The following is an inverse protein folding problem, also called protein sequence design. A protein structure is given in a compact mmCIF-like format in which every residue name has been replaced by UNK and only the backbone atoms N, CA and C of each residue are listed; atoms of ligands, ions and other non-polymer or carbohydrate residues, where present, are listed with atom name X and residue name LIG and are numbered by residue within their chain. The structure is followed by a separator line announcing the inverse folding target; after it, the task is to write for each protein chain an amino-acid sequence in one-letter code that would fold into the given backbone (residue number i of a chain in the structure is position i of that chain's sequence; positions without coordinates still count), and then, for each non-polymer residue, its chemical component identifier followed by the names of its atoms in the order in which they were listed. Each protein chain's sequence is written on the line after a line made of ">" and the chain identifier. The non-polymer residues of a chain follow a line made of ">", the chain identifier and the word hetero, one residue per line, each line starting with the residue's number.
data_IF_658122324223
#
_entry.id   IF_658122324223
#
_cell.length_a   1.000
_cell.length_b   1.000
_cell.length_c   1.000
_cell.angle_alpha   90.00
_cell.angle_beta   90.00
_cell.angle_gamma   90.00
#
_symmetry.space_group_name_H-M   'P 1'
#
loop_
_entity.id
_entity.type
_entity.pdbx_description
1 polymer ?
#
# COMPACT_ATOMS: atom_id res chain seq x y z
N UNK A 1 -41.47 30.37 5.48
CA UNK A 1 -40.50 30.23 4.63
C UNK A 1 -39.15 31.40 5.42
N UNK A 2 -39.61 32.80 6.00
CA UNK A 2 -38.48 33.63 6.08
C UNK A 2 -37.96 33.41 7.56
N UNK A 3 -38.68 32.22 8.09
CA UNK A 3 -37.72 31.42 9.96
C UNK A 3 -36.64 30.85 9.44
N UNK A 4 -36.70 30.12 7.94
CA UNK A 4 -35.53 28.66 7.31
C UNK A 4 -34.27 30.05 7.15
N UNK A 5 -34.76 30.91 6.25
CA UNK A 5 -33.85 31.74 5.89
C UNK A 5 -33.07 32.99 7.09
N UNK A 6 -33.45 32.88 7.81
CA UNK A 6 -33.03 33.75 9.08
C UNK A 6 -32.10 32.87 10.04
N UNK A 7 -32.39 31.63 9.93
CA UNK A 7 -31.65 30.60 10.93
C UNK A 7 -30.92 30.10 10.16
N UNK A 8 -30.24 30.46 8.82
CA UNK A 8 -29.30 29.69 7.60
C UNK A 8 -28.67 31.12 7.78
N UNK A 9 -29.40 32.00 7.74
CA UNK A 9 -27.87 33.04 7.67
C UNK A 9 -26.91 33.53 9.10
N UNK A 10 -27.74 33.03 10.26
CA UNK A 10 -26.94 32.83 11.55
C UNK A 10 -25.71 32.28 11.04
N UNK A 11 -26.24 30.59 10.98
CA UNK A 11 -25.75 29.29 10.54
C UNK A 11 -24.21 29.59 10.01
N UNK A 12 -24.72 30.30 8.94
CA UNK A 12 -23.56 30.89 7.86
C UNK A 12 -22.31 31.81 8.66
N UNK A 13 -23.05 32.52 9.47
CA UNK A 13 -22.58 33.52 10.31
C UNK A 13 -21.17 32.71 10.91
N UNK A 14 -22.26 32.06 11.79
CA UNK A 14 -21.22 31.08 12.92
C UNK A 14 -20.70 30.40 12.35
N UNK A 15 -20.80 29.38 11.12
CA UNK A 15 -19.90 28.90 10.72
C UNK A 15 -18.69 29.51 9.71
N UNK A 16 -18.77 30.69 9.68
CA UNK A 16 -17.85 31.61 8.87
C UNK A 16 -16.66 31.67 10.57
N UNK A 17 -16.43 31.26 11.73
CA UNK A 17 -16.00 31.57 12.91
C UNK A 17 -15.49 30.37 13.46
N UNK A 18 -15.93 29.19 12.63
CA UNK A 18 -15.37 27.74 12.66
C UNK A 18 -15.51 27.70 14.32
N UNK A 19 -16.52 27.93 15.33
CA UNK A 19 -16.59 27.81 16.20
C UNK A 19 -17.10 26.59 17.02
N UNK A 20 -16.62 25.18 17.02
CA UNK A 20 -17.06 23.67 17.03
C UNK A 20 -15.85 23.14 17.44
N UNK A 21 -16.29 21.73 18.10
CA UNK A 21 -15.41 20.97 18.55
C UNK A 21 -15.63 19.23 17.61
N UNK A 22 -14.79 18.46 17.36
CA UNK A 22 -15.03 17.42 17.19
C UNK A 22 -14.09 16.19 17.93
N UNK A 23 -15.02 15.40 18.42
CA UNK A 23 -14.99 14.35 19.24
C UNK A 23 -15.84 12.72 18.31
N UNK A 24 -14.52 11.64 18.17
CA UNK A 24 -14.80 10.36 17.97
C UNK A 24 -16.60 10.18 18.44
N UNK A 25 -17.35 9.42 17.64
CA UNK A 25 -18.39 9.05 17.96
C UNK A 25 -18.39 7.44 18.17
N UNK A 26 -19.18 6.91 18.90
CA UNK A 26 -19.47 5.22 19.10
C UNK A 26 -20.49 4.79 17.82
N UNK A 27 -20.14 4.12 16.95
CA UNK A 27 -21.00 3.34 16.30
C UNK A 27 -20.37 3.34 14.89
N UNK A 28 -20.82 2.22 13.96
CA UNK A 28 -20.50 1.83 12.85
C UNK A 28 -20.93 2.73 11.35
N UNK A 29 -19.68 3.32 10.66
CA UNK A 29 -19.60 3.83 9.55
C UNK A 29 -19.50 2.59 8.59
N UNK A 30 -19.77 3.47 7.08
CA UNK A 30 -19.48 2.75 5.80
C UNK A 30 -18.03 2.69 5.83
N UNK A 31 -17.29 1.72 4.90
CA UNK A 31 -15.82 1.76 4.64
C UNK A 31 -15.19 2.96 4.19
N UNK A 32 -14.18 3.71 4.02
CA UNK A 32 -13.65 4.97 3.89
C UNK A 32 -14.83 6.16 4.38
N UNK A 33 -15.40 6.32 5.61
CA UNK A 33 -16.60 7.43 5.98
C UNK A 33 -15.88 7.40 7.53
N UNK A 34 -15.89 8.03 8.76
CA UNK A 34 -15.51 8.53 9.43
C UNK A 34 -17.13 9.18 10.32
N UNK A 35 -16.86 7.95 11.41
CA UNK A 35 -18.55 8.87 12.19
C UNK A 35 -18.16 9.99 13.64
N UNK A 36 -18.46 10.75 13.39
CA UNK A 36 -18.07 11.83 14.60
C UNK A 36 -18.86 12.67 15.30
N UNK A 37 -19.03 13.13 16.35
CA UNK A 37 -19.89 14.14 17.00
C UNK A 37 -19.40 15.47 16.99
N UNK A 38 -20.04 16.02 16.46
CA UNK A 38 -19.59 17.85 15.95
C UNK A 38 -20.42 18.80 17.33
N UNK A 39 -19.75 19.24 18.11
CA UNK A 39 -20.04 19.73 18.98
C UNK A 39 -19.90 21.22 18.85
N UNK A 40 -21.31 21.87 18.77
CA UNK A 40 -21.41 23.28 18.08
C UNK A 40 -21.71 24.41 19.45
N UNK A 41 -21.23 24.81 19.76
CA UNK A 41 -21.70 26.64 20.68
C UNK A 41 -23.34 26.99 19.98
N UNK A 42 -24.25 27.34 20.65
CA UNK A 42 -25.57 27.68 19.93
C UNK A 42 -25.94 28.60 21.13
N UNK A 43 -27.08 29.57 20.63
CA UNK A 43 -27.60 30.30 22.17
C UNK A 43 -28.85 29.56 22.07
N UNK A 44 -29.22 29.03 21.58
CA UNK A 44 -30.59 27.80 21.44
C UNK A 44 -29.72 26.37 21.57
N UNK A 45 -30.53 25.44 22.53
CA UNK A 45 -30.55 23.87 22.31
C UNK A 45 -30.52 23.26 21.32
N UNK A 46 -30.58 23.69 20.00
CA UNK A 46 -30.76 22.83 18.94
C UNK A 46 -29.77 23.53 17.59
N UNK A 47 -29.25 22.63 17.24
CA UNK A 47 -28.36 23.26 15.25
C UNK A 47 -28.90 23.05 14.49
N UNK A 48 -28.48 24.10 13.56
CA UNK A 48 -29.28 23.42 11.80
C UNK A 48 -28.55 22.56 11.84
N UNK A 49 -29.28 21.40 11.20
CA UNK A 49 -27.65 19.88 10.34
C UNK A 49 -26.97 20.85 9.59
N UNK A 50 -27.47 21.18 8.22
CA UNK A 50 -26.46 21.93 7.60
C UNK A 50 -25.52 22.57 8.46
N UNK A 51 -25.45 23.41 9.21
CA UNK A 51 -24.12 23.54 10.22
C UNK A 51 -23.60 22.76 10.56
N UNK A 52 -23.84 21.37 11.33
CA UNK A 52 -23.53 19.96 11.65
C UNK A 52 -22.84 19.63 10.89
N UNK A 53 -23.31 19.34 9.30
CA UNK A 53 -22.43 19.09 8.30
C UNK A 53 -21.18 19.78 7.96
N UNK A 54 -21.43 21.58 8.02
CA UNK A 54 -20.41 21.78 7.62
C UNK A 54 -19.16 21.81 8.41
N UNK A 55 -19.50 21.80 9.57
CA UNK A 55 -18.55 22.00 10.90
C UNK A 55 -18.15 20.81 11.13
N UNK A 56 -19.08 19.39 10.61
CA UNK A 56 -18.01 17.92 9.93
C UNK A 56 -17.08 17.87 9.20
N UNK A 57 -17.61 18.00 7.71
CA UNK A 57 -16.58 18.11 6.99
C UNK A 57 -15.47 19.05 7.07
N UNK A 58 -15.69 20.46 7.66
CA UNK A 58 -14.26 21.21 8.47
C UNK A 58 -13.23 20.50 8.74
N UNK A 59 -13.87 19.60 9.75
CA UNK A 59 -13.40 19.09 11.26
C UNK A 59 -12.40 18.06 10.33
N UNK A 60 -12.94 17.33 9.37
CA UNK A 60 -12.24 16.37 9.39
C UNK A 60 -11.23 17.21 8.12
N UNK A 61 -11.20 18.29 7.40
CA UNK A 61 -10.71 18.68 6.47
C UNK A 61 -9.60 19.41 7.16
N UNK A 62 -9.45 20.31 7.90
CA UNK A 62 -8.46 20.81 8.47
C UNK A 62 -7.90 20.63 10.29
N UNK A 63 -8.88 20.10 11.50
CA UNK A 63 -8.69 19.36 12.74
C UNK A 63 -8.39 18.26 12.97
N UNK A 64 -9.20 17.36 12.49
CA UNK A 64 -9.16 15.83 12.95
C UNK A 64 -9.89 15.87 13.93
N UNK A 65 -9.51 14.88 14.62
CA UNK A 65 -10.52 14.56 16.37
C UNK A 65 -9.30 13.61 16.85
N UNK A 66 -9.14 13.67 18.16
CA UNK A 66 -8.15 13.17 19.03
C UNK A 66 -8.85 11.71 19.02
N UNK A 67 -8.00 10.79 19.81
CA UNK A 67 -8.68 9.28 20.48
C UNK A 67 -9.69 9.55 21.17
N UNK A 68 -10.15 8.63 21.54
CA UNK A 68 -11.35 8.15 22.79
C UNK A 68 -10.64 8.15 23.95
N UNK A 69 -11.18 9.59 25.10
CA UNK A 69 -10.77 8.90 26.55
C UNK A 69 -11.33 8.44 26.84
N UNK A 70 -13.06 7.90 27.15
CA UNK A 70 -13.74 7.37 27.45
C UNK A 70 -13.65 5.99 27.79
N UNK A 71 -12.89 5.45 27.54
CA UNK A 71 -12.67 4.01 27.36
C UNK A 71 -13.19 3.48 26.16
N UNK A 72 -13.90 4.05 25.47
CA UNK A 72 -14.02 3.22 23.89
C UNK A 72 -13.17 2.79 23.03
N UNK A 73 -11.83 3.36 23.39
CA UNK A 73 -10.69 2.95 22.36
C UNK A 73 -11.03 3.57 20.68
N UNK A 74 -11.91 4.41 20.28
CA UNK A 74 -11.76 5.02 19.17
C UNK A 74 -10.15 5.96 19.22
N UNK A 75 -9.89 4.79 17.86
CA UNK A 75 -8.55 5.79 17.49
C UNK A 75 -8.74 7.35 17.14
N UNK A 76 -8.05 8.20 17.50
CA UNK A 76 -8.70 9.85 16.27
C UNK A 76 -8.31 9.61 14.89
N UNK A 77 -8.25 10.72 14.00
CA UNK A 77 -7.74 10.94 13.05
C UNK A 77 -6.97 12.28 12.96
N UNK A 78 -5.73 12.38 12.31
CA UNK A 78 -5.43 13.46 11.35
C UNK A 78 -6.27 14.43 10.83
N UNK A 79 -6.33 15.46 10.22
CA UNK A 79 -6.77 16.04 9.51
C UNK A 79 -6.42 15.77 8.10
N UNK A 80 -7.40 15.85 7.03
CA UNK A 80 -6.96 16.14 5.82
C UNK A 80 -5.43 16.99 5.14
N UNK A 81 -5.73 18.18 5.89
CA UNK A 81 -4.43 18.91 5.55
C UNK A 81 -4.02 19.71 6.53
N UNK A 82 -2.80 19.29 6.97
CA UNK A 82 -2.04 19.80 8.08
C UNK A 82 -1.66 20.93 8.06
N UNK A 83 -1.50 21.60 7.30
CA UNK A 83 -1.21 23.03 6.74
C UNK A 83 -2.13 24.29 6.99
N UNK A 84 -2.11 24.85 8.13
CA UNK A 84 -3.12 25.93 7.86
C UNK A 84 -3.00 26.83 6.57
N UNK A 85 -2.39 27.25 6.07
CA UNK A 85 -1.93 27.94 5.13
C UNK A 85 -2.69 27.55 3.76
N UNK A 86 -2.95 26.31 3.46
CA UNK A 86 -4.07 25.74 2.72
C UNK A 86 -5.08 26.33 2.46
N UNK A 87 -5.62 26.26 3.65
CA UNK A 87 -7.28 27.51 4.03
C UNK A 87 -7.07 28.72 3.50
N UNK A 88 -6.70 29.18 3.99
CA UNK A 88 -5.88 31.37 3.69
C UNK A 88 -5.70 31.41 2.13
N UNK A 89 -5.27 30.02 1.20
CA UNK A 89 -4.41 30.02 -0.25
C UNK A 89 -5.69 29.55 -0.87
N UNK A 90 -6.37 29.36 -0.59
CA UNK A 90 -7.63 29.05 -1.21
C UNK A 90 -9.12 29.52 -0.45
N UNK A 91 -9.17 30.68 -0.16
CA UNK A 91 -10.34 31.30 0.82
C UNK A 91 -11.79 31.28 -0.14
N UNK A 92 -12.12 31.62 -1.74
CA UNK A 92 -12.58 31.78 -3.03
C UNK A 92 -12.95 30.16 -3.22
N UNK A 93 -12.17 29.20 -3.11
CA UNK A 93 -12.79 27.91 -2.80
C UNK A 93 -13.43 27.39 -1.90
N UNK A 94 -12.93 27.20 -0.65
CA UNK A 94 -13.61 27.27 0.25
C UNK A 94 -14.97 27.58 0.92
N UNK A 95 -14.89 28.68 0.50
CA UNK A 95 -16.45 29.75 0.51
C UNK A 95 -17.25 29.42 -0.26
N UNK A 96 -16.99 28.85 -1.48
CA UNK A 96 -17.74 27.76 -2.25
C UNK A 96 -18.05 26.80 -2.40
N UNK A 97 -16.87 25.72 -1.64
CA UNK A 97 -17.21 24.95 -1.10
C UNK A 97 -18.07 24.55 -0.01
N UNK A 98 -18.11 25.50 1.61
CA UNK A 98 -18.93 25.50 2.29
C UNK A 98 -20.20 26.18 2.38
N UNK A 99 -20.29 26.96 1.08
CA UNK A 99 -22.06 27.60 1.06
C UNK A 99 -22.89 27.13 1.01
N UNK A 100 -24.06 27.77 1.66
CA UNK A 100 -25.13 27.04 1.49
C UNK A 100 -25.55 26.08 0.19
N UNK A 101 -26.12 25.29 0.00
CA UNK A 101 -25.77 24.25 -1.20
C UNK A 101 -24.31 23.87 -1.68
N UNK A 102 -23.86 24.46 -1.02
CA UNK A 102 -22.16 23.93 -1.72
C UNK A 102 -21.48 22.50 -1.52
N UNK A 103 -20.76 22.13 -2.19
CA UNK A 103 -20.18 20.82 -3.18
C UNK A 103 -19.97 19.37 -1.56
N UNK A 104 -19.94 20.23 -0.12
CA UNK A 104 -19.22 19.75 1.16
C UNK A 104 -20.59 18.92 1.61
N UNK A 105 -21.98 18.94 0.88
CA UNK A 105 -23.20 18.36 1.47
C UNK A 105 -22.73 16.74 1.02
N UNK A 106 -22.28 16.70 -0.29
CA UNK A 106 -22.07 15.32 -0.72
C UNK A 106 -21.31 14.46 0.14
N UNK A 107 -20.60 14.82 0.74
CA UNK A 107 -19.92 14.44 1.81
C UNK A 107 -20.19 14.06 2.76
N UNK A 108 -21.60 14.51 3.16
CA UNK A 108 -22.33 13.76 4.60
C UNK A 108 -23.28 12.94 4.38
N UNK A 109 -23.23 11.89 4.79
CA UNK A 109 -24.12 10.58 4.14
C UNK A 109 -25.17 10.29 5.80
N UNK A 110 -24.58 11.27 6.93
CA UNK A 110 -25.85 10.99 7.92
C UNK A 110 -25.28 12.12 8.87
N UNK A 111 -27.12 13.10 9.30
CA UNK A 111 -26.65 13.65 10.19
C UNK A 111 -28.05 13.31 11.69
N UNK A 112 -27.58 13.08 12.39
CA UNK A 112 -28.64 13.10 13.47
C UNK A 112 -29.72 13.99 13.00
N UNK A 113 -31.04 13.74 13.49
CA UNK A 113 -32.47 13.79 13.29
C UNK A 113 -32.39 15.65 13.46
N UNK A 114 -31.74 16.18 13.58
CA UNK A 114 -31.35 17.60 14.43
C UNK A 114 -32.14 17.55 15.48
N UNK A 115 -32.43 16.57 16.27
CA UNK A 115 -32.28 16.23 17.82
C UNK A 115 -31.05 16.14 18.69
N UNK A 116 -30.59 16.68 19.31
CA UNK A 116 -28.78 16.64 19.65
C UNK A 116 -29.07 15.28 20.35
N UNK A 117 -27.70 14.50 20.55
CA UNK A 117 -27.54 13.70 21.04
C UNK A 117 -27.49 13.92 22.46
N UNK A 118 -26.42 15.23 22.81
CA UNK A 118 -26.57 15.55 24.00
C UNK A 118 -26.31 17.05 24.01
N UNK A 119 -27.18 17.62 24.81
CA UNK A 119 -26.69 19.22 25.26
C UNK A 119 -26.18 19.97 26.27
N UNK A 120 -25.12 20.27 26.64
CA UNK A 120 -24.93 21.16 27.88
C UNK A 120 -24.84 22.64 27.76
N UNK A 121 -25.71 23.10 28.69
CA UNK A 121 -25.83 24.45 29.29
C UNK A 121 -24.11 25.12 29.56
N UNK A 122 -23.60 26.52 28.88
CA UNK A 122 -22.41 26.66 29.17
C UNK A 122 -22.70 28.06 29.37
N UNK A 123 -22.84 28.64 30.46
CA UNK A 123 -23.58 29.91 30.82
C UNK A 123 -24.46 30.79 29.62
N UNK A 124 -24.31 31.63 28.88
CA UNK A 124 -25.04 32.04 28.07
C UNK A 124 -25.93 31.03 26.48
N UNK A 125 -25.25 30.26 26.55
CA UNK A 125 -25.19 29.29 25.46
C UNK A 125 -25.34 27.47 25.98
N UNK A 126 -25.47 27.19 24.63
CA UNK A 126 -25.52 25.72 24.73
C UNK A 126 -24.53 24.72 23.97
N UNK A 127 -23.61 24.32 24.53
CA UNK A 127 -22.97 23.46 23.68
C UNK A 127 -23.46 22.05 23.55
N UNK A 128 -24.07 21.64 21.79
CA UNK A 128 -24.71 21.11 21.19
C UNK A 128 -24.21 19.92 20.52
N UNK A 129 -23.96 18.55 20.50
CA UNK A 129 -23.81 17.05 20.34
C UNK A 129 -24.34 16.63 19.65
N UNK A 130 -24.09 16.85 18.13
CA UNK A 130 -24.69 16.11 17.34
C UNK A 130 -23.85 14.89 15.97
N UNK A 131 -24.25 13.85 16.20
CA UNK A 131 -23.26 12.86 15.21
C UNK A 131 -23.61 12.81 14.00
N UNK A 132 -22.59 12.91 12.79
CA UNK A 132 -22.75 13.24 11.60
C UNK A 132 -21.26 12.08 11.08
N UNK A 133 -22.21 11.37 9.84
CA UNK A 133 -20.88 10.42 9.17
C UNK A 133 -20.41 11.21 8.13
N UNK A 134 -19.36 11.11 7.49
CA UNK A 134 -18.71 12.40 6.59
C UNK A 134 -17.74 10.67 5.64
N UNK A 135 -17.85 10.90 4.80
CA UNK A 135 -17.88 10.52 3.17
C UNK A 135 -15.94 10.57 3.07
N UNK A 136 -14.87 10.12 3.94
CA UNK A 136 -13.51 10.65 4.08
C UNK A 136 -12.84 10.71 2.74
N UNK A 137 -13.16 9.49 2.30
CA UNK A 137 -12.11 8.83 1.13
C UNK A 137 -12.57 9.51 -0.52
N UNK A 138 -13.99 9.66 -0.60
CA UNK A 138 -14.80 10.73 -1.57
C UNK A 138 -14.19 11.98 -1.56
N UNK A 139 -14.02 12.66 -0.48
CA UNK A 139 -13.82 13.93 0.39
C UNK A 139 -11.77 14.30 -0.30
N UNK A 140 -11.66 13.71 0.18
CA UNK A 140 -10.26 13.63 0.09
C UNK A 140 -9.97 13.43 -1.57
N UNK A 141 -10.50 12.60 -2.41
CA UNK A 141 -10.29 12.17 -4.21
C UNK A 141 -11.13 13.91 -4.26
N UNK A 142 -11.78 14.49 -3.89
CA UNK A 142 -12.29 15.70 -4.42
C UNK A 142 -11.42 16.69 -4.40
N UNK A 143 -10.63 16.75 -3.17
CA UNK A 143 -9.83 17.51 -2.75
C UNK A 143 -8.44 17.71 -3.60
N UNK A 144 -8.22 16.24 -4.05
CA UNK A 144 -7.38 15.97 -4.65
C UNK A 144 -7.26 16.22 -6.76
N UNK A 145 -8.81 16.18 -6.74
CA UNK A 145 -9.16 16.48 -8.00
C UNK A 145 -9.07 18.04 -8.86
N UNK A 146 -9.49 18.39 -7.38
CA UNK A 146 -9.81 20.05 -7.75
C UNK A 146 -7.93 20.78 -7.20
N UNK A 147 -6.90 20.26 -6.94
CA UNK A 147 -5.86 20.00 -6.91
C UNK A 147 -5.60 21.23 -5.57
N UNK A 148 -6.65 20.98 -4.53
CA UNK A 148 -6.01 21.73 -3.18
C UNK A 148 -5.16 20.65 -2.48
N UNK A 149 -5.13 19.67 -2.84
CA UNK A 149 -4.06 18.85 -1.92
C UNK A 149 -3.56 17.88 -2.92
N UNK A 150 -2.02 17.06 -2.61
CA UNK A 150 -1.57 16.78 -3.74
C UNK A 150 -2.19 15.31 -4.08
N UNK A 151 -2.79 14.97 -5.03
CA UNK A 151 -2.88 13.37 -5.60
C UNK A 151 -2.17 13.07 -5.10
N UNK A 152 -2.26 11.32 -4.82
CA UNK A 152 -1.31 10.57 -3.83
C UNK A 152 -0.81 9.76 -5.69
N UNK A 153 -0.68 10.77 -6.57
CA UNK A 153 -0.12 10.49 -8.35
C UNK A 153 1.51 10.65 -7.78
N UNK A 154 2.42 10.49 -8.59
CA UNK A 154 3.39 10.36 -8.91
C UNK A 154 2.84 10.94 -10.59
N UNK A 155 3.79 11.72 -10.91
CA UNK A 155 4.43 11.82 -12.60
C UNK A 155 4.99 10.80 -12.83
N UNK A 156 4.02 9.67 -13.54
CA UNK A 156 4.24 8.38 -14.03
C UNK A 156 3.64 7.89 -13.43
N UNK A 157 3.97 6.29 -14.14
CA UNK A 157 2.96 5.08 -13.45
C UNK A 157 2.86 4.80 -12.21
N UNK A 158 2.24 4.70 -11.34
CA UNK A 158 1.96 4.71 -9.95
C UNK A 158 1.91 2.73 -10.04
N UNK A 159 2.64 2.19 -9.15
CA UNK A 159 3.50 0.62 -9.15
C UNK A 159 2.09 0.30 -8.72
N UNK A 160 2.17 -1.10 -9.47
CA UNK A 160 1.27 -2.00 -8.84
C UNK A 160 1.36 -2.22 -7.78
N UNK A 161 0.27 -2.70 -7.00
CA UNK A 161 0.17 -3.27 -5.24
C UNK A 161 -0.86 -5.05 -5.53
N UNK A 162 -0.50 -6.04 -4.87
CA UNK A 162 -1.19 -7.42 -4.37
C UNK A 162 -1.10 -7.30 -3.08
N UNK A 163 -2.09 -7.71 -2.17
CA UNK A 163 -2.21 -7.93 -0.88
C UNK A 163 -2.25 -9.16 -0.90
N UNK A 164 -1.59 -9.84 -0.15
CA UNK A 164 -1.28 -11.08 0.27
C UNK A 164 -1.49 -11.54 1.99
N UNK A 165 -1.24 -12.71 2.66
CA UNK A 165 -1.81 -13.25 3.79
C UNK A 165 0.25 -13.44 3.97
N UNK A 166 -0.03 -12.38 5.11
CA UNK A 166 1.33 -12.98 5.48
C UNK A 166 1.77 -14.13 6.00
N UNK A 167 3.04 -14.63 5.81
CA UNK A 167 3.75 -16.28 6.12
C UNK A 167 3.67 -16.69 7.28
N UNK A 168 3.80 -15.69 8.33
CA UNK A 168 3.00 -16.02 9.45
C UNK A 168 1.84 -16.37 10.17
N UNK A 169 0.68 -15.49 9.86
CA UNK A 169 -0.73 -15.78 9.05
C UNK A 169 -0.81 -17.06 9.01
N UNK A 170 -0.12 -17.62 7.29
CA UNK A 170 0.01 -18.74 6.72
C UNK A 170 -0.42 -20.04 7.49
N UNK A 171 1.25 -19.65 8.39
CA UNK A 171 1.53 -21.34 9.50
C UNK A 171 0.74 -20.99 10.46
N UNK A 172 -0.02 -20.19 11.16
CA UNK A 172 -0.76 -20.08 12.07
C UNK A 172 -1.90 -21.07 12.16
N UNK A 173 -2.25 -20.80 10.23
CA UNK A 173 -3.43 -21.37 10.17
C UNK A 173 -3.65 -22.59 9.39
N UNK A 174 -2.35 -23.37 9.45
CA UNK A 174 -1.98 -24.13 8.16
C UNK A 174 -2.18 -24.65 7.08
N UNK A 175 -1.31 -22.84 6.78
CA UNK A 175 -1.59 -22.80 5.18
C UNK A 175 -0.48 -22.83 4.73
N UNK A 176 0.42 -23.70 5.23
CA UNK A 176 1.83 -24.00 3.95
C UNK A 176 2.03 -25.05 3.09
N UNK A 177 2.48 -25.27 2.19
CA UNK A 177 2.90 -26.05 1.57
C UNK A 177 4.57 -26.73 1.28
N UNK A 178 4.70 -27.66 1.79
CA UNK A 178 6.15 -28.00 1.21
C UNK A 178 6.56 -27.93 -0.13
N UNK A 179 8.20 -27.31 -0.37
CA UNK A 179 8.60 -27.39 -1.71
C UNK A 179 10.05 -27.72 -1.54
N UNK A 180 10.37 -28.49 -2.74
CA UNK A 180 11.78 -28.87 -2.78
C UNK A 180 12.97 -27.99 -2.91
N UNK A 181 13.56 -27.48 -2.22
CA UNK A 181 14.59 -26.78 -3.00
C UNK A 181 15.72 -27.43 -2.87
N UNK A 182 16.52 -28.06 -3.99
CA UNK A 182 17.65 -29.03 -4.34
C UNK A 182 18.32 -29.88 -3.38
N UNK A 183 16.99 -30.68 -3.02
CA UNK A 183 16.95 -31.73 -2.12
C UNK A 183 16.54 -31.46 -0.54
N UNK A 184 16.47 -30.16 -0.20
CA UNK A 184 16.23 -29.52 1.25
C UNK A 184 14.51 -29.33 0.91
N UNK A 185 13.54 -30.00 1.91
CA UNK A 185 12.48 -29.50 2.07
C UNK A 185 12.03 -27.94 3.15
N UNK A 186 11.67 -26.99 2.16
CA UNK A 186 11.22 -25.55 2.41
C UNK A 186 9.59 -25.82 2.58
N UNK A 187 9.29 -24.98 3.49
CA UNK A 187 7.66 -24.56 3.86
C UNK A 187 7.45 -22.95 3.32
N UNK A 188 6.71 -23.25 2.06
CA UNK A 188 6.15 -22.00 1.88
C UNK A 188 4.34 -21.62 1.87
N UNK A 189 4.12 -20.18 2.42
CA UNK A 189 2.29 -20.24 2.05
C UNK A 189 1.95 -20.66 1.14
N UNK A 190 0.69 -21.34 1.46
CA UNK A 190 -0.43 -21.81 0.53
C UNK A 190 -1.43 -20.83 0.13
N UNK A 191 -1.05 -20.00 -0.75
CA UNK A 191 -2.16 -18.95 -0.44
C UNK A 191 -3.78 -19.36 -1.47
N UNK A 192 -3.41 -19.99 -2.33
CA UNK A 192 -4.49 -20.77 -3.05
C UNK A 192 -5.59 -22.45 -1.90
N UNK A 193 -5.17 -23.00 -0.91
CA UNK A 193 -5.62 -23.44 0.31
C UNK A 193 -6.25 -21.96 1.15
N UNK A 194 -5.34 -21.19 1.45
CA UNK A 194 -5.61 -20.30 2.80
C UNK A 194 -7.21 -19.44 2.01
N UNK A 195 -7.32 -19.50 0.92
CA UNK A 195 -8.31 -18.18 -0.38
C UNK A 195 -9.93 -19.53 -0.05
N UNK A 196 -9.45 -20.82 -0.33
CA UNK A 196 -10.27 -22.00 -0.38
C UNK A 196 -10.86 -21.84 1.35
N UNK A 197 -10.35 -22.15 1.80
CA UNK A 197 -10.60 -22.26 3.03
C UNK A 197 -10.82 -21.20 4.29
N UNK A 198 -10.85 -19.93 3.92
CA UNK A 198 -10.88 -19.16 4.86
C UNK A 198 -11.42 -17.38 4.00
N UNK A 199 -12.98 -17.31 4.44
CA UNK A 199 -13.81 -16.89 4.14
C UNK A 199 -13.27 -14.91 4.47
N UNK A 200 -12.95 -15.26 6.23
CA UNK A 200 -12.22 -14.12 7.01
C UNK A 200 -11.23 -13.26 6.00
N UNK A 201 -10.17 -14.02 5.42
CA UNK A 201 -9.22 -14.07 4.53
C UNK A 201 -9.50 -12.63 3.21
N UNK A 202 -10.22 -13.43 2.61
CA UNK A 202 -11.14 -13.57 1.23
C UNK A 202 -11.60 -11.54 1.42
N UNK A 203 -12.37 -11.69 2.97
CA UNK A 203 -12.63 -10.53 2.95
C UNK A 203 -11.79 -9.57 3.77
N UNK A 204 -10.66 -9.55 4.02
CA UNK A 204 -10.08 -8.90 4.48
C UNK A 204 -8.84 -8.24 3.33
N UNK A 205 -8.88 -9.07 2.76
CA UNK A 205 -8.14 -8.66 0.95
C UNK A 205 -8.65 -8.02 0.33
N UNK A 206 -10.21 -7.93 0.26
CA UNK A 206 -11.35 -7.06 -0.15
C UNK A 206 -11.23 -5.68 0.19
N UNK A 207 -11.38 -5.85 1.59
CA UNK A 207 -11.69 -4.65 2.54
C UNK A 207 -10.44 -3.65 2.21
N UNK A 208 -8.64 -4.21 2.14
CA UNK A 208 -7.75 -3.82 2.17
C UNK A 208 -7.94 -3.52 0.59
N UNK A 209 -8.34 -3.94 -0.21
CA UNK A 209 -8.17 -3.78 -1.72
C UNK A 209 -9.06 -2.36 -2.23
N UNK A 210 -10.10 -2.48 -1.70
CA UNK A 210 -11.34 -1.14 -1.85
C UNK A 210 -10.53 0.33 -1.38
N UNK A 211 -9.70 -0.56 -0.04
CA UNK A 211 -9.42 1.15 0.23
C UNK A 211 -8.16 1.60 -0.26
N UNK A 212 -7.21 1.16 -0.53
CA UNK A 212 -6.67 1.41 -1.88
C UNK A 212 -6.66 1.71 -2.79
N UNK A 213 -7.62 0.97 -3.57
CA UNK A 213 -8.42 1.66 -4.79
C UNK A 213 -8.63 2.63 -4.80
N UNK A 214 -9.70 3.13 -3.67
CA UNK A 214 -9.81 4.47 -3.11
C UNK A 214 -9.01 5.56 -3.71
N UNK A 215 -7.67 5.23 -2.87
CA UNK A 215 -6.61 6.08 -2.53
C UNK A 215 -5.60 6.09 -4.32
N UNK A 216 -6.46 5.24 -5.21
CA UNK A 216 -5.73 5.32 -6.71
C UNK A 216 -4.66 4.55 -7.05
N UNK A 217 -4.47 3.59 -6.18
CA UNK A 217 -3.39 2.91 -6.51
C UNK A 217 -3.88 1.18 -7.62
N UNK A 218 -3.11 1.25 -8.35
CA UNK A 218 -3.73 0.43 -9.08
C UNK A 218 -3.13 -1.64 -8.73
N UNK A 219 -4.05 -2.32 -8.70
CA UNK A 219 -4.34 -4.02 -7.56
C UNK A 219 -4.39 -4.74 -8.79
N UNK A 220 -3.57 -5.83 -8.48
CA UNK A 220 -3.31 -7.07 -9.16
C UNK A 220 -4.52 -7.74 -7.71
N UNK A 221 -5.23 -8.75 -8.38
CA UNK A 221 -5.92 -9.95 -7.48
C UNK A 221 -5.29 -10.87 -7.20
N UNK A 222 -5.21 -11.18 -6.30
CA UNK A 222 -4.73 -12.49 -5.48
C UNK A 222 -5.07 -14.02 -6.67
N UNK A 223 -6.42 -14.21 -6.18
CA UNK A 223 -6.93 -15.02 -6.62
C UNK A 223 -7.24 -15.30 -8.03
N UNK A 224 -6.97 -14.26 -8.72
CA UNK A 224 -7.06 -14.04 -10.47
C UNK A 224 -5.81 -14.46 -10.99
N UNK A 225 -4.25 -13.80 -10.66
CA UNK A 225 -3.19 -13.95 -10.74
C UNK A 225 -3.12 -15.79 -10.24
N UNK A 226 -3.64 -16.60 -9.03
CA UNK A 226 -3.34 -17.68 -8.52
C UNK A 226 -4.24 -18.64 -9.76
N UNK A 227 -5.42 -18.40 -10.11
CA UNK A 227 -6.10 -18.93 -11.22
C UNK A 227 -5.52 -18.80 -13.10
N UNK A 228 -4.81 -18.23 -13.33
CA UNK A 228 -3.69 -17.68 -14.48
C UNK A 228 -2.88 -18.99 -14.33
N UNK A 229 -1.70 -18.81 -13.29
CA UNK A 229 -0.60 -19.76 -12.67
C UNK A 229 -1.19 -21.22 -12.87
N UNK A 230 -2.02 -21.29 -12.47
CA UNK A 230 -2.84 -22.86 -12.41
C UNK A 230 -3.09 -23.13 -13.94
N UNK A 231 -3.73 -22.51 -14.75
CA UNK A 231 -4.05 -22.81 -16.27
C UNK A 231 -2.65 -22.40 -17.12
N UNK A 232 -1.95 -21.40 -16.71
CA UNK A 232 -0.21 -21.95 -17.38
C UNK A 232 0.38 -22.95 -16.97
N UNK A 233 0.30 -23.09 -15.81
CA UNK A 233 1.29 -25.09 -15.29
C UNK A 233 0.65 -25.81 -16.34
N UNK A 234 -0.66 -25.80 -16.05
CA UNK A 234 -1.24 -27.14 -17.12
C UNK A 234 -0.88 -27.31 -18.20
N UNK A 235 -0.92 -26.09 -18.98
CA UNK A 235 -0.55 -25.87 -20.41
C UNK A 235 1.25 -26.02 -20.67
N UNK A 236 1.76 -25.35 -19.96
CA UNK A 236 3.14 -26.11 -19.49
C UNK A 236 3.66 -27.31 -19.70
N UNK A 237 2.77 -28.29 -18.35
CA UNK A 237 2.61 -29.55 -18.90
C UNK A 237 2.70 -30.18 -19.56
N UNK A 238 1.61 -29.74 -20.35
CA UNK A 238 1.24 -30.26 -22.05
C UNK A 238 2.26 -30.00 -22.87
N UNK A 239 2.93 -29.15 -22.86
CA UNK A 239 3.47 -28.58 -24.11
C UNK A 239 5.67 -29.10 -23.99
N UNK A 240 6.20 -29.16 -22.42
CA UNK A 240 7.16 -29.42 -22.33
C UNK A 240 7.27 -30.75 -21.57
N UNK A 241 7.61 -31.82 -22.49
CA UNK A 241 8.22 -33.24 -22.17
C UNK A 241 9.90 -33.19 -21.91
N UNK A 242 10.65 -32.06 -21.64
CA UNK A 242 11.96 -32.05 -21.62
C UNK A 242 13.05 -31.18 -20.58
N UNK A 243 12.83 -31.93 -19.63
CA UNK A 243 13.73 -30.98 -18.44
C UNK A 243 15.22 -30.82 -18.61
N UNK A 244 15.32 -29.30 -18.98
CA UNK A 244 16.73 -29.17 -18.64
C UNK A 244 16.68 -28.50 -17.36
N UNK A 245 18.15 -28.37 -16.70
CA UNK A 245 18.15 -27.99 -15.51
C UNK A 245 17.46 -26.56 -14.42
N UNK A 246 16.60 -26.45 -14.43
CA UNK A 246 16.14 -24.89 -14.01
C UNK A 246 16.73 -24.62 -12.84
N UNK A 247 16.85 -23.36 -12.71
CA UNK A 247 16.71 -23.32 -11.37
C UNK A 247 15.29 -23.39 -10.70
N UNK A 248 15.07 -24.08 -9.43
CA UNK A 248 14.47 -24.30 -8.65
C UNK A 248 13.75 -23.34 -8.42
N UNK A 249 12.78 -22.47 -8.52
CA UNK A 249 11.82 -21.30 -8.21
C UNK A 249 11.12 -21.82 -7.23
N UNK A 250 10.89 -21.14 -6.10
CA UNK A 250 9.65 -21.77 -4.89
C UNK A 250 8.29 -21.06 -5.96
N UNK A 251 7.45 -21.43 -5.06
CA UNK A 251 5.53 -21.18 -5.65
C UNK A 251 5.61 -19.76 -5.32
N UNK A 252 6.57 -18.70 -4.46
CA UNK A 252 6.14 -17.67 -4.03
C UNK A 252 6.65 -16.64 -4.95
N UNK A 253 7.93 -17.32 -5.62
CA UNK A 253 8.57 -16.75 -6.72
C UNK A 253 7.98 -16.60 -8.21
N UNK A 254 7.38 -17.78 -8.08
CA UNK A 254 6.46 -17.90 -9.46
C UNK A 254 5.50 -17.10 -9.40
N UNK A 255 4.80 -17.08 -8.31
CA UNK A 255 4.14 -16.20 -7.70
C UNK A 255 4.04 -14.66 -8.46
N UNK A 256 5.24 -14.34 -7.92
CA UNK A 256 5.67 -12.36 -7.82
C UNK A 256 6.27 -12.23 -8.91
N UNK A 257 6.59 -13.38 -10.15
CA UNK A 257 6.87 -13.25 -11.78
C UNK A 257 5.67 -13.11 -12.47
N UNK A 258 4.26 -14.10 -12.01
CA UNK A 258 3.22 -13.64 -12.61
C UNK A 258 2.63 -12.47 -12.52
N UNK A 259 2.54 -12.41 -11.38
CA UNK A 259 1.62 -11.23 -10.81
C UNK A 259 2.44 -9.98 -11.00
N UNK A 260 3.71 -9.54 -11.53
CA UNK A 260 4.33 -9.01 -11.47
C UNK A 260 4.09 -7.33 -11.06
N UNK A 261 3.32 -7.90 -9.54
CA UNK A 261 3.37 -6.72 -8.73
C UNK A 261 4.47 -5.94 -8.05
N UNK A 262 4.48 -4.61 -8.24
CA UNK A 262 5.94 -3.98 -7.86
C UNK A 262 6.15 -3.99 -6.14
N UNK A 263 4.65 -4.28 -5.29
CA UNK A 263 4.97 -4.09 -3.97
C UNK A 263 3.77 -5.01 -3.88
N UNK A 264 4.07 -5.70 -2.50
CA UNK A 264 3.26 -6.59 -1.65
C UNK A 264 3.00 -6.23 -0.54
N UNK A 265 1.70 -6.30 -0.08
CA UNK A 265 0.96 -5.86 1.13
C UNK A 265 0.81 -7.16 1.75
N UNK A 266 1.74 -7.42 2.72
CA UNK A 266 1.48 -8.31 3.82
C UNK A 266 0.47 -8.03 4.68
N UNK A 267 -0.70 -8.84 5.11
CA UNK A 267 -1.63 -8.82 6.13
C UNK A 267 -1.69 -9.68 7.02
N UNK A 268 -1.85 -9.10 8.17
CA UNK A 268 -1.79 -10.30 9.46
C UNK A 268 -2.51 -9.97 10.32
N UNK A 269 -3.26 -11.01 11.39
CA UNK A 269 -4.70 -10.30 12.05
C UNK A 269 -4.55 -11.49 12.98
N UNK A 270 -5.21 -11.08 14.14
CA UNK A 270 -5.73 -11.80 15.22
C UNK A 270 -7.05 -11.65 15.82
N UNK A 271 -7.94 -12.36 16.09
CA UNK A 271 -9.51 -12.17 16.76
C UNK A 271 -9.49 -12.68 18.52
N UNK A 272 -9.43 -11.67 19.27
CA UNK A 272 -9.60 -12.34 20.94
C UNK A 272 -11.72 -11.69 21.13
N UNK A 273 -11.91 -13.12 21.90
CA UNK A 273 -13.27 -12.91 22.30
C UNK A 273 -12.60 -12.25 23.47
N UNK A 274 -13.90 -11.33 23.77
CA UNK A 274 -13.96 -10.73 25.18
C UNK A 274 -14.94 -11.60 26.07
N UNK A 275 -14.15 -11.87 27.44
CA UNK A 275 -14.87 -12.16 28.33
C UNK A 275 -16.23 -12.13 28.58
N UNK A 276 -17.43 -12.83 28.32
CA UNK A 276 -18.73 -12.99 28.85
C UNK A 276 -19.63 -12.72 27.81
N UNK A 277 -19.21 -12.24 26.28
CA UNK A 277 -19.94 -11.43 25.49
C UNK A 277 -19.88 -12.14 23.92
N UNK A 278 -20.79 -11.70 23.09
CA UNK A 278 -20.08 -11.93 21.91
C UNK A 278 -19.14 -11.29 20.58
N UNK A 279 -18.59 -10.66 21.52
CA UNK A 279 -18.10 -9.40 21.07
C UNK A 279 -16.47 -10.02 21.29
N UNK A 280 -16.03 -9.63 20.07
CA UNK A 280 -14.43 -9.55 19.57
C UNK A 280 -13.59 -8.59 19.07
N UNK A 281 -12.55 -8.64 19.45
CA UNK A 281 -11.48 -7.62 18.94
C UNK A 281 -10.62 -7.87 18.02
N UNK A 282 -10.11 -7.14 17.02
CA UNK A 282 -9.48 -7.39 15.92
C UNK A 282 -7.97 -6.50 15.91
N UNK A 283 -6.57 -7.63 16.18
CA UNK A 283 -6.01 -6.88 15.76
C UNK A 283 -5.16 -7.18 14.58
N UNK A 284 -4.81 -5.85 14.22
CA UNK A 284 -4.53 -6.02 12.58
C UNK A 284 -3.50 -5.29 12.13
N UNK A 285 -2.42 -5.94 11.50
CA UNK A 285 -1.16 -5.27 10.68
C UNK A 285 -1.12 -5.20 9.38
N UNK A 286 -0.27 -4.60 8.97
CA UNK A 286 -0.36 -4.27 7.44
C UNK A 286 1.62 -3.90 6.84
N UNK A 287 1.74 -4.60 6.09
CA UNK A 287 3.27 -4.35 5.36
C UNK A 287 3.36 -4.22 4.21
N UNK A 288 3.94 -3.47 3.92
CA UNK A 288 4.33 -3.41 2.29
C UNK A 288 5.96 -3.72 1.91
N UNK A 289 5.76 -4.69 1.07
CA UNK A 289 7.56 -4.88 0.80
C UNK A 289 7.63 -4.66 -0.99
N UNK A 290 8.80 -3.88 -0.67
CA UNK A 290 9.17 -4.46 -2.31
C UNK A 290 9.59 -5.74 -3.33
N UNK A 291 8.39 -5.63 -4.09
CA UNK A 291 8.61 -7.30 -4.82
C UNK A 291 10.28 -7.36 -5.44
N UNK A 292 11.02 -6.98 -5.84
CA UNK A 292 12.33 -6.80 -6.05
C UNK A 292 13.17 -7.12 -4.89
N UNK A 293 13.13 -6.15 -3.78
CA UNK A 293 14.16 -6.60 -2.66
C UNK A 293 13.95 -7.16 -1.36
N UNK A 294 12.29 -7.29 -1.14
CA UNK A 294 12.02 -8.09 0.15
C UNK A 294 12.18 -6.15 1.12
N UNK A 295 12.45 -5.30 0.81
CA UNK A 295 12.51 -4.17 1.47
C UNK A 295 11.21 -3.69 2.38
N UNK A 296 10.94 -3.84 3.02
CA UNK A 296 9.81 -3.08 4.31
C UNK A 296 9.81 -1.78 3.68
N UNK A 297 9.20 -0.84 2.70
CA UNK A 297 8.69 0.41 2.33
C UNK A 297 7.51 1.06 2.97
N UNK A 298 6.84 0.20 3.65
CA UNK A 298 5.42 1.22 4.49
C UNK A 298 4.85 0.03 5.59
N UNK A 299 4.62 0.37 6.89
CA UNK A 299 3.66 -0.50 7.34
C UNK A 299 2.63 -0.11 8.52
N UNK A 300 1.51 -0.94 8.51
CA UNK A 300 1.06 -0.48 9.60
C UNK A 300 1.24 -1.40 11.41
N UNK A 301 1.30 -0.51 12.00
CA UNK A 301 1.88 -1.15 13.08
C UNK A 301 0.37 -2.47 13.86
N UNK A 302 0.91 -3.08 14.58
CA UNK A 302 -0.38 -3.79 15.32
C UNK A 302 -1.26 -2.93 15.93
N UNK A 303 -2.89 -2.91 15.76
CA UNK A 303 -3.59 -1.71 16.15
C UNK A 303 -4.66 -2.69 16.32
N UNK A 304 -5.64 -2.51 17.52
CA UNK A 304 -6.69 -3.41 17.79
C UNK A 304 -7.82 -2.41 17.42
N UNK A 305 -8.89 -2.98 17.00
CA UNK A 305 -9.96 -2.76 16.80
C UNK A 305 -11.12 -2.25 18.19
N UNK A 306 -11.97 -1.32 17.89
CA UNK A 306 -12.90 -1.63 19.12
C UNK A 306 -13.73 -2.68 19.43
N UNK A 307 -14.33 -2.92 21.15
CA UNK A 307 -14.90 -3.97 21.06
C UNK A 307 -16.33 -4.37 20.64
N UNK A 308 -16.49 -3.86 19.53
CA UNK A 308 -17.99 -3.32 19.31
C UNK A 308 -18.89 -4.30 18.65
N UNK A 309 -18.02 -4.99 17.62
CA UNK A 309 -17.63 -5.86 16.18
C UNK A 309 -18.22 -7.29 17.07
N UNK A 310 -19.58 -8.22 16.52
CA UNK A 310 -19.92 -9.09 17.31
C UNK A 310 -20.05 -10.32 16.18
N UNK A 311 -19.86 -10.14 14.82
CA UNK A 311 -19.60 -11.40 14.00
C UNK A 311 -18.35 -11.35 12.93
N UNK A 312 -17.68 -12.35 12.26
CA UNK A 312 -17.14 -12.50 11.06
C UNK A 312 -17.28 -11.89 9.68
N UNK A 313 -18.61 -11.41 9.43
CA UNK A 313 -18.91 -10.69 8.62
C UNK A 313 -18.83 -9.34 8.53
N UNK A 314 -17.95 -8.79 9.87
CA UNK A 314 -18.06 -7.49 10.04
C UNK A 314 -16.24 -7.24 9.92
N UNK A 315 -15.34 -8.13 9.24
CA UNK A 315 -13.84 -8.20 9.24
C UNK A 315 -13.45 -6.76 8.40
N UNK A 316 -14.79 -6.39 7.47
CA UNK A 316 -13.86 -4.81 6.62
C UNK A 316 -13.88 -4.09 7.64
N UNK A 317 -15.36 -3.91 8.47
CA UNK A 317 -15.12 -2.55 9.58
C UNK A 317 -14.43 -2.53 10.71
N UNK A 318 -13.85 -3.55 11.01
CA UNK A 318 -12.72 -3.90 12.01
C UNK A 318 -11.31 -3.85 11.42
N UNK A 319 -11.16 -3.96 10.43
CA UNK A 319 -9.68 -3.41 9.85
C UNK A 319 -10.05 -2.35 10.06
N UNK A 320 -10.98 -2.04 9.28
CA UNK A 320 -11.08 -0.08 8.98
C UNK A 320 -10.97 0.56 10.46
N UNK A 321 -11.59 0.26 11.29
CA UNK A 321 -11.86 0.72 13.36
C UNK A 321 -9.90 0.74 13.39
N UNK A 322 -9.43 -0.61 13.31
CA UNK A 322 -7.77 -0.62 13.17
C UNK A 322 -6.87 -0.05 12.73
N UNK A 323 -7.23 0.12 11.42
CA UNK A 323 -5.85 1.13 10.35
C UNK A 323 -6.43 2.69 10.69
N UNK A 324 -7.35 3.00 10.68
CA UNK A 324 -7.89 4.04 10.55
C UNK A 324 -6.67 5.62 10.81
N UNK A 325 -5.94 5.43 12.15
CA UNK A 325 -5.45 6.28 12.04
C UNK A 325 -3.53 6.24 11.32
N UNK A 326 -3.79 5.11 10.83
CA UNK A 326 -2.33 4.59 10.46
C UNK A 326 -2.23 4.71 8.73
N UNK A 327 -3.75 4.68 8.41
CA UNK A 327 -3.68 4.18 6.69
C UNK A 327 -3.20 5.34 5.67
N UNK A 328 -3.14 6.59 5.98
CA UNK A 328 -2.80 7.60 5.56
C UNK A 328 -1.41 7.87 5.29
N UNK A 329 -0.57 7.69 6.71
CA UNK A 329 0.81 7.87 7.08
C UNK A 329 1.48 6.39 5.74
N UNK A 330 0.80 5.42 5.72
CA UNK A 330 0.94 4.09 5.16
C UNK A 330 1.00 4.41 3.61
N UNK A 331 0.25 5.12 3.25
CA UNK A 331 -0.17 5.86 1.89
C UNK A 331 1.07 6.58 1.35
N UNK A 332 1.26 7.85 2.47
CA UNK A 332 2.37 8.94 2.23
C UNK A 332 3.48 8.13 1.81
N UNK A 333 3.92 7.17 2.85
CA UNK A 333 5.42 6.40 2.82
C UNK A 333 5.48 5.76 1.25
N UNK A 334 4.30 4.92 1.02
CA UNK A 334 4.43 4.60 -0.45
C UNK A 334 4.41 5.17 -1.42
N UNK A 335 3.72 6.64 -1.51
CA UNK A 335 4.20 7.80 -2.07
C UNK A 335 5.21 8.16 -2.31
N UNK A 336 5.76 8.21 -1.55
CA UNK A 336 7.42 8.64 -0.75
C UNK A 336 8.58 7.73 -1.54
N UNK A 337 8.04 6.24 -0.97
CA UNK A 337 9.21 5.26 -1.82
C UNK A 337 8.83 5.28 -3.77
N UNK A 338 7.74 5.91 -4.07
CA UNK A 338 7.65 5.64 -5.76
C UNK A 338 8.10 6.61 -6.19
N UNK A 339 8.10 8.16 -5.43
CA UNK A 339 8.63 9.28 -6.16
C UNK A 339 10.72 9.00 -5.95
N UNK A 340 10.98 8.14 -4.64
CA UNK A 340 12.11 7.87 -4.83
C UNK A 340 12.21 6.37 -5.73
N UNK A 341 11.84 5.90 -6.32
CA UNK A 341 12.14 4.47 -7.43
C UNK A 341 11.99 5.33 -8.03
N UNK A 342 11.02 7.01 -9.34
CA UNK A 342 11.50 7.45 -10.26
C UNK A 342 12.29 8.00 -10.77
N UNK A 343 13.15 8.70 -9.07
CA UNK A 343 14.53 8.86 -9.21
C UNK A 343 15.44 8.39 -9.16
N UNK A 344 15.62 7.33 -8.81
CA UNK A 344 16.92 7.02 -8.46
C UNK A 344 16.66 5.38 -8.95
N UNK A 345 16.26 4.97 -9.50
CA UNK A 345 15.61 3.72 -10.38
C UNK A 345 15.14 2.81 -8.92
N UNK A 346 15.43 1.68 -9.98
CA UNK A 346 14.92 -0.06 -8.87
C UNK A 346 16.55 -0.61 -8.73
N UNK A 347 16.28 -0.93 -7.64
CA UNK A 347 17.51 -2.13 -7.02
C UNK A 347 16.89 -3.27 -7.39
N UNK A 348 17.89 -3.96 -8.00
CA UNK A 348 17.86 -5.40 -8.25
C UNK A 348 19.30 -6.10 -7.44
N UNK A 349 19.41 -7.37 -7.35
CA UNK A 349 20.27 -7.83 -7.76
C UNK A 349 21.16 -8.33 -8.80
N UNK A 350 22.37 -8.48 -9.08
CA UNK A 350 23.03 -9.54 -10.27
C UNK A 350 23.85 -10.15 -9.64
N UNK A 351 23.90 -11.86 -10.13
CA UNK A 351 24.76 -12.81 -9.91
C UNK A 351 25.36 -12.86 -10.76
N UNK A 352 26.56 -12.86 -10.82
CA UNK A 352 27.40 -13.47 -12.43
C UNK A 352 28.29 -14.89 -11.77
N UNK A 353 28.30 -15.82 -12.87
CA UNK A 353 28.77 -17.31 -12.11
C UNK A 353 29.48 -17.53 -13.49
N UNK A 354 30.57 -18.42 -13.31
CA UNK A 354 31.07 -19.48 -14.32
C UNK A 354 30.79 -20.52 -14.70
N UNK A 355 30.99 -21.42 -15.67
CA UNK A 355 30.97 -22.70 -15.91
C UNK A 355 32.00 -23.21 -15.25
N UNK A 356 32.39 -24.32 -14.60
CA UNK A 356 33.60 -25.00 -14.20
C UNK A 356 35.15 -25.61 -15.27
N UNK A 357 34.29 -25.25 -17.02
CA UNK A 357 34.91 -25.70 -18.19
C UNK A 357 34.83 -23.60 -18.92
N UNK A 358 34.79 -22.87 -18.21
CA UNK A 358 34.68 -21.50 -18.70
C UNK A 358 36.25 -21.25 -18.73
N UNK A 359 36.91 -20.86 -17.90
CA UNK A 359 38.23 -20.47 -17.71
C UNK A 359 38.98 -20.86 -16.67
N UNK A 360 40.15 -21.40 -15.88
CA UNK A 360 40.67 -21.97 -15.22
C UNK A 360 40.82 -20.67 -13.81
N UNK A 361 40.76 -19.18 -14.36
CA UNK A 361 41.25 -18.08 -13.41
C UNK A 361 39.30 -17.22 -13.25
N UNK A 362 38.42 -17.92 -14.33
CA UNK A 362 37.05 -17.38 -14.12
C UNK A 362 37.09 -15.97 -14.54
N UNK A 363 36.00 -15.55 -13.74
CA UNK A 363 35.83 -13.97 -13.79
C UNK A 363 37.19 -13.01 -14.02
N UNK A 364 38.02 -13.49 -13.54
CA UNK A 364 39.24 -12.97 -13.35
C UNK A 364 40.33 -12.88 -14.50
N UNK A 365 39.83 -13.82 -16.29
CA UNK A 365 40.45 -14.28 -17.08
C UNK A 365 40.41 -12.73 -17.56
N UNK A 366 41.64 -12.78 -18.36
CA UNK A 366 41.27 -11.11 -19.08
C UNK A 366 41.20 -10.88 -20.53
N UNK A 367 40.19 -10.16 -21.02
CA UNK A 367 39.82 -10.05 -22.35
C UNK A 367 40.09 -8.42 -22.53
N UNK A 368 40.79 -8.04 -23.92
CA UNK A 368 41.31 -7.18 -24.48
C UNK A 368 42.26 -6.08 -23.42
N UNK A 369 42.92 -6.61 -22.24
CA UNK A 369 43.50 -6.29 -21.11
C UNK A 369 43.03 -5.94 -20.25
N UNK A 370 41.19 -6.07 -19.44
CA UNK A 370 41.21 -5.87 -18.12
C UNK A 370 40.45 -7.13 -18.03
N UNK A 371 40.65 -7.68 -16.24
CA UNK A 371 39.54 -8.63 -16.26
C UNK A 371 38.10 -9.14 -16.12
N UNK A 372 37.74 -9.58 -16.42
CA UNK A 372 36.16 -9.97 -16.89
C UNK A 372 35.24 -9.32 -16.20
N UNK A 373 35.75 -9.39 -14.29
CA UNK A 373 34.72 -8.65 -13.75
C UNK A 373 34.45 -7.05 -13.41
N UNK A 374 36.25 -6.62 -13.86
CA UNK A 374 35.96 -5.21 -14.21
C UNK A 374 35.64 -4.64 -15.12
N UNK A 375 35.16 -5.58 -16.74
CA UNK A 375 34.54 -5.53 -17.43
C UNK A 375 33.11 -5.63 -17.26
N UNK A 376 32.82 -6.32 -16.48
CA UNK A 376 30.98 -6.66 -15.77
C UNK A 376 31.41 -4.90 -15.31
N UNK A 377 31.72 -4.67 -14.46
CA UNK A 377 31.47 -3.85 -13.25
C UNK A 377 31.81 -2.36 -13.64
N UNK A 378 32.27 -2.13 -14.96
CA UNK A 378 32.49 -0.85 -15.83
C UNK A 378 31.22 -0.93 -16.66
N UNK A 379 30.43 -1.76 -17.33
CA UNK A 379 29.51 -2.16 -17.99
C UNK A 379 28.09 -1.38 -16.94
N UNK A 380 28.12 -2.49 -15.53
CA UNK A 380 27.07 -2.01 -14.54
C UNK A 380 27.00 -0.40 -14.29
N UNK A 381 28.24 0.14 -14.00
CA UNK A 381 28.00 1.71 -13.89
C UNK A 381 27.46 2.53 -14.65
N UNK A 382 27.74 2.00 -15.99
CA UNK A 382 27.21 2.53 -17.11
C UNK A 382 25.81 2.44 -17.00
N UNK A 383 25.46 1.72 -16.96
CA UNK A 383 23.97 1.09 -17.07
C UNK A 383 22.88 1.18 -16.35
N UNK A 384 23.63 1.87 -15.25
CA UNK A 384 22.49 2.05 -14.09
C UNK A 384 22.40 3.88 -13.88
N UNK A 385 21.03 4.21 -12.93
CA UNK A 385 20.99 5.11 -12.53
C UNK A 385 21.93 5.64 -11.70
N UNK A 386 23.06 6.91 -12.38
CA UNK A 386 23.71 7.91 -11.58
C UNK A 386 25.02 6.78 -11.58
N UNK A 387 24.99 5.70 -12.34
CA UNK A 387 26.45 4.54 -11.86
C UNK A 387 25.73 4.05 -10.10
N UNK A 388 24.67 3.98 -10.40
CA UNK A 388 24.62 3.62 -8.25
C UNK A 388 24.42 1.98 -8.19
N UNK A 389 25.49 1.36 -7.73
CA UNK A 389 25.44 0.01 -7.41
C UNK A 389 26.16 -0.38 -5.88
N UNK A 390 25.82 -1.41 -5.32
CA UNK A 390 26.49 -1.90 -3.81
C UNK A 390 28.12 -2.10 -4.39
N UNK A 391 28.86 -2.65 -3.56
CA UNK A 391 30.42 -3.25 -3.78
C UNK A 391 30.05 -4.68 -4.36
N UNK A 392 30.83 -5.25 -5.68
CA UNK A 392 30.46 -6.52 -6.16
C UNK A 392 31.32 -7.22 -4.76
N UNK A 393 31.03 -8.36 -4.68
CA UNK A 393 31.90 -9.25 -3.55
C UNK A 393 31.79 -10.57 -4.79
N UNK A 394 33.78 -10.70 -5.21
CA UNK A 394 33.67 -11.49 -5.74
C UNK A 394 34.37 -12.68 -4.91
N UNK A 395 34.15 -14.19 -5.16
CA UNK A 395 35.00 -14.95 -4.54
C UNK A 395 36.46 -15.28 -5.07
N UNK A 396 37.05 -15.97 -3.98
CA UNK A 396 38.71 -15.89 -3.93
C UNK A 396 39.13 -16.61 -4.77
N UNK A 397 38.21 -17.73 -5.60
CA UNK A 397 38.37 -18.68 -6.82
C UNK A 397 38.04 -18.08 -8.10
N UNK A 398 37.68 -16.50 -8.59
CA UNK A 398 37.28 -16.03 -9.62
C UNK A 398 35.57 -17.01 -9.84
N UNK A 399 35.14 -17.49 -9.54
CA UNK A 399 33.75 -18.49 -10.00
C UNK A 399 32.41 -17.87 -9.48
N UNK A 400 32.46 -16.69 -9.07
CA UNK A 400 31.22 -16.04 -8.79
C UNK A 400 31.48 -14.39 -8.20
N UNK A 401 30.42 -13.49 -8.93
CA UNK A 401 30.05 -12.10 -8.65
C UNK A 401 29.14 -11.32 -8.02
N UNK A 402 29.06 -11.25 -7.10
CA UNK A 402 27.45 -10.83 -6.58
C UNK A 402 27.62 -9.26 -6.56
N UNK A 403 26.62 -8.45 -6.94
CA UNK A 403 26.96 -7.15 -6.82
C UNK A 403 24.89 -7.23 -6.46
N UNK A 404 24.87 -6.25 -5.09
CA UNK A 404 23.64 -6.15 -4.36
C UNK A 404 23.49 -4.60 -5.07
N UNK A 405 22.04 -3.99 -4.85
CA UNK A 405 21.77 -2.59 -4.89
C UNK A 405 22.18 -2.20 -6.54
N UNK A 406 21.53 -3.07 -7.23
CA UNK A 406 21.76 -2.38 -9.11
C UNK A 406 20.98 -1.90 -9.39
N UNK A 407 20.50 -0.55 -9.18
CA UNK A 407 19.61 0.88 -9.37
C UNK A 407 19.66 0.84 -11.13
N UNK A 408 18.80 0.26 -11.34
CA UNK A 408 18.09 -0.38 -12.84
C UNK A 408 17.07 0.98 -13.15
N UNK A 409 17.38 1.25 -14.17
CA UNK A 409 16.07 2.41 -14.70
C UNK A 409 15.17 1.79 -14.96
N UNK A 410 13.24 2.26 -14.32
CA UNK A 410 12.38 1.73 -14.39
C UNK A 410 11.97 1.55 -15.81
N UNK A 411 12.24 2.35 -17.04
CA UNK A 411 12.17 1.92 -18.34
C UNK A 411 13.48 2.07 -18.81
N UNK A 412 13.24 1.73 -20.26
CA UNK A 412 14.37 1.89 -21.39
C UNK A 412 14.15 3.05 -21.88
N UNK A 413 15.12 3.92 -23.15
CA UNK A 413 14.68 4.31 -23.88
C UNK A 413 13.66 4.35 -24.67
N UNK A 414 12.82 3.50 -24.67
CA UNK A 414 11.99 2.97 -25.71
C UNK A 414 10.59 2.96 -24.70
N UNK A 415 10.82 3.62 -23.63
CA UNK A 415 9.52 3.73 -22.85
C UNK A 415 8.76 2.53 -22.04
N UNK A 416 9.73 0.92 -22.23
CA UNK A 416 9.21 -0.46 -21.95
C UNK A 416 9.92 -0.42 -20.36
N UNK A 417 9.10 -0.99 -19.64
CA UNK A 417 9.61 -1.34 -18.25
C UNK A 417 11.04 -2.37 -18.21
N UNK A 418 11.92 -2.33 -17.53
CA UNK A 418 12.91 -2.63 -17.19
C UNK A 418 12.70 -4.03 -16.16
N UNK A 419 13.22 -5.08 -16.11
CA UNK A 419 12.96 -5.90 -14.54
C UNK A 419 14.37 -6.09 -14.46
N UNK A 420 14.54 -6.73 -13.96
CA UNK A 420 16.23 -7.88 -13.76
C UNK A 420 16.41 -8.42 -14.73
N UNK A 421 15.95 -9.27 -15.12
CA UNK A 421 15.51 -10.38 -16.44
C UNK A 421 15.69 -9.19 -17.91
N UNK A 422 15.51 -8.07 -18.24
CA UNK A 422 15.31 -7.56 -19.40
C UNK A 422 16.74 -6.75 -19.49
N UNK A 423 16.96 -5.97 -18.28
CA UNK A 423 18.20 -5.60 -17.95
C UNK A 423 19.41 -6.21 -17.95
N UNK A 424 19.59 -7.53 -17.39
CA UNK A 424 20.24 -8.11 -17.42
C UNK A 424 20.97 -8.94 -18.86
N UNK A 425 19.89 -8.85 -19.94
CA UNK A 425 20.15 -9.22 -21.50
C UNK A 425 20.66 -8.41 -22.13
N UNK A 426 20.69 -7.25 -21.60
CA UNK A 426 21.58 -6.24 -22.47
C UNK A 426 23.02 -6.22 -22.06
N UNK A 427 23.45 -6.70 -20.17
CA UNK A 427 24.69 -7.52 -20.15
C UNK A 427 25.15 -8.52 -21.66
N UNK A 428 24.63 -9.58 -20.93
CA UNK A 428 24.37 -10.73 -21.77
C UNK A 428 25.07 -11.03 -23.62
N UNK A 429 24.23 -9.58 -24.25
CA UNK A 429 24.44 -8.99 -25.40
C UNK A 429 25.50 -8.16 -25.61
N UNK A 430 26.03 -7.21 -24.76
CA UNK A 430 27.25 -6.96 -24.56
C UNK A 430 28.88 -7.77 -24.85
N UNK A 431 28.77 -8.33 -23.71
CA UNK A 431 29.72 -9.92 -23.57
C UNK A 431 29.57 -10.56 -24.76
N UNK A 432 28.59 -11.09 -25.15
CA UNK A 432 28.30 -11.27 -26.96
C UNK A 432 29.36 -11.22 -27.66
N UNK A 433 28.69 -9.83 -27.38
CA UNK A 433 29.00 -9.32 -29.46
C UNK A 433 30.31 -8.76 -29.14
N UNK A 434 30.77 -7.78 -28.01
CA UNK A 434 32.36 -7.50 -27.81
C UNK A 434 33.40 -8.26 -27.43
N UNK A 435 32.94 -9.24 -26.88
CA UNK A 435 33.85 -10.52 -25.96
C UNK A 435 33.68 -11.74 -26.17
N UNK A 436 33.14 -12.00 -27.73
CA UNK A 436 32.21 -13.19 -28.03
C UNK A 436 32.13 -14.49 -26.92
N UNK A 437 31.80 -14.07 -25.81
CA UNK A 437 31.40 -14.51 -24.35
C UNK A 437 30.09 -15.07 -24.44
N UNK A 438 29.66 -16.31 -24.48
CA UNK A 438 28.47 -16.78 -24.53
C UNK A 438 27.71 -17.13 -22.93
N UNK A 439 27.02 -17.16 -22.73
CA UNK A 439 26.22 -16.94 -21.27
C UNK A 439 25.16 -17.63 -21.46
N UNK A 440 24.57 -17.80 -20.13
CA UNK A 440 22.86 -18.66 -19.86
C UNK A 440 22.05 -17.84 -18.87
N UNK A 441 21.66 -16.94 -19.14
CA UNK A 441 20.60 -15.90 -18.46
C UNK A 441 19.26 -16.26 -17.63
N UNK A 442 19.05 -16.75 -16.29
CA UNK A 442 17.86 -16.88 -15.48
C UNK A 442 17.51 -16.25 -14.44
N UNK A 443 16.12 -15.99 -13.93
CA UNK A 443 16.11 -15.18 -12.84
C UNK A 443 15.26 -15.98 -11.34
N UNK A 444 15.78 -15.27 -10.46
CA UNK A 444 14.98 -15.80 -9.37
C UNK A 444 13.99 -14.42 -8.89
N UNK A 445 12.69 -14.60 -8.95
CA UNK A 445 11.59 -13.89 -8.63
C UNK A 445 11.77 -12.92 -9.66
N UNK A 446 11.45 -11.61 -9.47
CA UNK A 446 11.56 -10.18 -9.90
C UNK A 446 13.04 -9.61 -9.80
N UNK A 447 13.60 -9.51 -8.91
CA UNK A 447 14.41 -8.69 -8.73
C UNK A 447 15.86 -9.60 -8.49
N UNK A 448 16.16 -10.36 -9.00
CA UNK A 448 17.95 -11.07 -9.45
C UNK A 448 17.49 -11.75 -10.41
N UNK A 449 18.81 -11.41 -11.45
CA UNK A 449 19.12 -11.99 -12.50
C UNK A 449 20.62 -12.71 -11.75
N UNK A 450 20.69 -14.00 -12.61
CA UNK A 450 22.26 -14.64 -12.79
C UNK A 450 22.14 -15.27 -14.22
N UNK A 451 23.53 -14.84 -14.43
CA UNK A 451 23.93 -14.73 -15.78
C UNK A 451 25.34 -15.72 -15.16
N UNK A 452 25.47 -16.97 -16.18
CA UNK A 452 26.04 -18.32 -16.18
C UNK A 452 26.80 -17.89 -17.20
N UNK A 453 28.54 -17.42 -17.23
CA UNK A 453 29.48 -16.95 -18.23
C UNK A 453 30.27 -18.44 -18.56
N UNK A 454 29.85 -18.82 -20.17
CA UNK A 454 30.63 -19.96 -20.43
C UNK A 454 29.42 -21.03 -21.31
N UNK A 455 29.48 -21.46 -22.71
CA UNK A 455 28.54 -22.08 -23.12
C UNK A 455 28.76 -23.67 -22.84
N UNK A 456 27.59 -24.28 -22.64
CA UNK A 456 27.08 -26.08 -22.51
C UNK A 456 26.97 -26.34 -24.08
#
# INVERSE_FOLDING_TARGET
>A
MASATAQQRKADKETAQWRYELQAAVGQAAQGSAMVRVWTYSTKPTIAEGQAGKNAVHGIIFKGYPNSTDGTRIIGREPLINDPSVEDANVEYFNNFFKTGGAYQRYVSYIGNGVPDQQIKVGKEYKVGITVIVMVDQLRKRLEEDGIIKALGVEGKLPTLMVVPSAQWCNKNGYMQSFDNQGQTEYVPDYQKALLNSEELAQAIDAINARMANRGFPLKDLEATLKTLKSESAEDAMLTSKSGAAITESPIDILRRTAKADIWIEIDWNTTAIKGGSQKTLTFSMNALDAYTDMSVAGVTPSTSPAEYTASFQMPLMIEAAIQGQFDPFCSSLKSYFDRLAKQGRAIKLRVLTWDDFDEDGLMAEFDGDELHDIIEDWVAENTVNGKFGSPDLSPSGNRMTIEQVCIPLQNEKGRELDARSWARNLQKHLKNNYSIESNLSTKGLGQAQLIIGGK
#
